data_IF_700156914102
#
_entry.id   IF_700156914102
#
_cell.length_a   1.000
_cell.length_b   1.000
_cell.length_c   1.000
_cell.angle_alpha   90.00
_cell.angle_beta   90.00
_cell.angle_gamma   90.00
#
_symmetry.space_group_name_H-M   'P 1'
#
loop_
_entity.id
_entity.type
_entity.pdbx_description
1 polymer ?
#
# COMPACT_ATOMS: atom_id res chain seq x y z
N UNK A 1 -90.65 21.28 -15.03
CA UNK A 1 -89.94 20.72 -16.20
C UNK A 1 -88.06 20.37 -15.88
N UNK A 2 -87.98 18.68 -16.25
CA UNK A 2 -88.63 17.69 -16.60
C UNK A 2 -88.66 16.32 -15.92
N UNK A 3 -90.08 15.66 -15.82
CA UNK A 3 -90.08 14.26 -15.22
C UNK A 3 -89.39 13.27 -16.09
N UNK A 4 -89.13 12.06 -15.47
CA UNK A 4 -89.90 10.88 -15.85
C UNK A 4 -88.95 9.67 -14.58
N UNK A 5 -90.52 9.48 -14.16
CA UNK A 5 -90.91 7.57 -13.74
C UNK A 5 -90.07 6.73 -13.60
N UNK A 6 -90.18 5.95 -12.51
CA UNK A 6 -91.35 5.27 -11.65
C UNK A 6 -91.31 3.56 -12.26
N UNK A 7 -90.34 2.98 -10.88
CA UNK A 7 -91.59 1.98 -10.27
C UNK A 7 -91.02 0.44 -10.79
N UNK A 8 -90.18 -0.64 -10.39
CA UNK A 8 -91.06 -1.85 -9.83
C UNK A 8 -89.59 -2.66 -9.44
N UNK A 9 -89.92 -3.53 -8.19
CA UNK A 9 -90.31 -4.48 -7.51
C UNK A 9 -89.47 -4.98 -6.35
N UNK A 10 -90.44 -5.47 -5.28
CA UNK A 10 -90.33 -6.07 -3.57
C UNK A 10 -90.10 -7.69 -4.12
N UNK A 11 -89.15 -7.92 -3.23
CA UNK A 11 -89.62 -9.57 -2.41
C UNK A 11 -88.40 -9.88 -1.72
N UNK A 12 -88.28 -10.01 -0.74
CA UNK A 12 -88.17 -10.96 0.41
C UNK A 12 -86.52 -11.91 0.40
N UNK A 13 -86.00 -11.47 2.03
CA UNK A 13 -85.49 -11.81 3.14
C UNK A 13 -84.67 -13.12 2.81
N UNK A 14 -83.42 -13.57 2.53
CA UNK A 14 -82.91 -14.37 2.92
C UNK A 14 -81.65 -14.22 4.49
N UNK A 15 -82.28 -15.05 5.47
CA UNK A 15 -81.08 -14.69 6.43
C UNK A 15 -79.48 -15.63 5.97
N UNK A 16 -78.27 -15.33 5.84
CA UNK A 16 -77.49 -16.22 5.89
C UNK A 16 -76.62 -15.91 6.79
N UNK A 17 -76.36 -17.20 7.47
CA UNK A 17 -75.95 -17.28 8.87
C UNK A 17 -74.56 -16.89 9.09
N UNK A 18 -74.12 -16.75 10.48
CA UNK A 18 -72.72 -16.66 10.95
C UNK A 18 -71.96 -17.84 11.20
N UNK A 19 -71.29 -18.32 9.87
CA UNK A 19 -70.13 -19.35 9.75
C UNK A 19 -69.19 -17.96 8.48
N UNK A 20 -68.11 -17.83 8.78
CA UNK A 20 -66.66 -17.27 8.06
C UNK A 20 -66.08 -15.88 8.85
N UNK A 21 -65.80 -16.35 9.92
CA UNK A 21 -64.40 -15.20 10.31
C UNK A 21 -63.40 -15.88 10.72
N UNK A 22 -62.69 -16.98 10.65
CA UNK A 22 -61.50 -17.29 11.10
C UNK A 22 -60.62 -18.39 10.13
N UNK A 23 -60.56 -17.49 8.98
CA UNK A 23 -59.26 -18.33 8.10
C UNK A 23 -58.49 -17.52 7.26
N UNK A 24 -58.42 -15.81 7.68
CA UNK A 24 -58.11 -14.97 7.33
C UNK A 24 -56.26 -14.29 7.57
N UNK A 25 -56.08 -14.94 9.11
CA UNK A 25 -55.30 -13.86 10.15
C UNK A 25 -53.97 -14.50 9.85
N UNK A 26 -53.94 -15.86 9.67
CA UNK A 26 -52.40 -16.81 10.11
C UNK A 26 -50.73 -16.78 8.96
N UNK A 27 -52.02 -16.63 7.23
CA UNK A 27 -51.26 -16.79 5.97
C UNK A 27 -50.94 -15.04 5.69
N UNK A 28 -51.14 -14.22 6.04
CA UNK A 28 -50.55 -13.12 6.08
C UNK A 28 -49.37 -12.59 6.63
N UNK A 29 -49.15 -12.86 7.93
CA UNK A 29 -48.34 -12.36 8.76
C UNK A 29 -47.30 -13.25 8.42
N UNK A 30 -47.56 -14.55 8.56
CA UNK A 30 -46.21 -15.71 7.94
C UNK A 30 -45.72 -15.27 6.54
N UNK A 31 -46.50 -14.75 5.72
CA UNK A 31 -45.59 -13.54 4.67
C UNK A 31 -44.82 -12.74 4.51
N UNK A 32 -45.46 -11.97 5.36
CA UNK A 32 -44.72 -10.95 5.65
C UNK A 32 -43.51 -10.76 6.23
N UNK A 33 -43.74 -12.07 7.82
CA UNK A 33 -42.11 -12.31 7.76
C UNK A 33 -40.99 -12.52 7.37
N UNK A 34 -41.64 -13.33 6.53
CA UNK A 34 -40.41 -14.40 5.28
C UNK A 34 -40.18 -12.72 4.24
N UNK A 35 -41.02 -12.10 3.86
CA UNK A 35 -40.42 -11.01 2.93
C UNK A 35 -39.21 -9.99 3.79
N UNK A 36 -39.59 -9.50 5.09
CA UNK A 36 -38.79 -9.07 5.75
C UNK A 36 -37.46 -9.40 6.44
N UNK A 37 -37.59 -10.78 6.53
CA UNK A 37 -36.03 -11.91 6.71
C UNK A 37 -35.55 -12.25 5.84
N UNK A 38 -36.03 -11.78 4.42
CA UNK A 38 -35.19 -12.18 2.85
C UNK A 38 -34.77 -10.80 2.37
N UNK A 39 -35.83 -9.78 2.84
CA UNK A 39 -34.86 -8.01 2.91
C UNK A 39 -33.61 -8.11 3.55
N UNK A 40 -33.86 -8.25 4.62
CA UNK A 40 -32.75 -8.35 5.89
C UNK A 40 -31.53 -9.45 5.52
N UNK A 41 -31.78 -10.08 4.70
CA UNK A 41 -30.58 -11.13 4.63
C UNK A 41 -29.74 -10.59 3.23
N UNK A 42 -31.06 -10.37 2.32
CA UNK A 42 -30.23 -9.21 0.93
C UNK A 42 -29.43 -8.13 1.51
N UNK A 43 -30.36 -6.83 2.61
CA UNK A 43 -29.49 -6.21 2.52
C UNK A 43 -27.75 -6.15 3.40
N UNK A 44 -28.22 -7.47 4.33
CA UNK A 44 -26.65 -7.84 5.01
C UNK A 44 -25.52 -8.49 4.16
N UNK A 45 -26.29 -9.37 3.14
CA UNK A 45 -24.94 -9.62 1.98
C UNK A 45 -24.71 -8.37 1.46
N UNK A 46 -25.52 -7.81 0.62
CA UNK A 46 -24.77 -6.16 0.23
C UNK A 46 -23.82 -5.29 0.90
N UNK A 47 -23.88 -5.24 2.19
CA UNK A 47 -23.57 -4.35 2.91
C UNK A 47 -21.92 -5.41 3.21
N UNK A 48 -22.36 -6.79 2.98
CA UNK A 48 -20.91 -7.30 3.52
C UNK A 48 -20.08 -7.60 2.41
N UNK A 49 -20.86 -7.71 1.21
CA UNK A 49 -20.22 -7.37 -0.42
C UNK A 49 -19.47 -6.15 -0.51
N UNK A 50 -20.03 -4.99 0.12
CA UNK A 50 -19.34 -3.90 0.45
C UNK A 50 -17.96 -3.37 0.84
N UNK A 51 -18.43 -4.16 1.78
CA UNK A 51 -17.34 -4.12 3.04
C UNK A 51 -15.92 -4.33 2.41
N UNK A 52 -16.24 -5.71 2.30
CA UNK A 52 -15.09 -6.44 1.20
C UNK A 52 -14.59 -5.97 -0.15
N UNK A 53 -15.34 -5.15 -0.68
CA UNK A 53 -14.77 -4.59 -2.07
C UNK A 53 -14.09 -3.02 -0.97
N UNK A 54 -14.52 -2.72 -0.46
CA UNK A 54 -13.91 -1.72 0.38
C UNK A 54 -11.86 -1.96 0.91
N UNK A 55 -12.42 -3.08 1.67
CA UNK A 55 -11.43 -3.84 2.49
C UNK A 55 -9.90 -3.99 0.91
N UNK A 56 -10.50 -4.81 -0.47
CA UNK A 56 -9.87 -4.88 -0.88
C UNK A 56 -9.20 -3.89 -2.34
N UNK A 57 -10.08 -3.20 -1.98
CA UNK A 57 -9.69 -1.45 -2.48
C UNK A 57 -8.35 -1.15 -1.85
N UNK A 58 -8.93 -1.22 -0.27
CA UNK A 58 -7.60 -0.54 0.68
C UNK A 58 -6.65 -1.22 0.26
N UNK A 59 -6.51 -2.22 0.35
CA UNK A 59 -5.29 -3.21 0.18
C UNK A 59 -4.56 -3.45 -1.15
N UNK A 60 -5.06 -2.42 -2.46
CA UNK A 60 -4.33 -2.21 -3.56
C UNK A 60 -4.02 -0.98 -3.75
N UNK A 61 -4.64 -0.04 -3.01
CA UNK A 61 -4.05 1.22 -2.65
C UNK A 61 -2.99 1.31 -1.85
N UNK A 62 -2.82 0.07 -0.87
CA UNK A 62 -1.74 0.28 0.04
C UNK A 62 -0.63 -0.33 -0.90
N UNK A 63 -0.67 -1.64 -1.50
CA UNK A 63 0.01 -2.24 -2.12
C UNK A 63 1.32 -1.28 -2.77
N UNK A 64 0.48 -0.06 -3.90
CA UNK A 64 1.04 0.73 -4.59
C UNK A 64 1.46 1.91 -3.74
N UNK A 65 1.04 2.04 -2.70
CA UNK A 65 1.51 3.51 -1.78
C UNK A 65 2.88 2.45 -1.32
N UNK A 66 3.15 1.15 -0.96
CA UNK A 66 4.22 0.98 -0.47
C UNK A 66 5.09 0.90 -1.49
N UNK A 67 4.75 0.70 -2.76
CA UNK A 67 5.89 0.01 -3.91
C UNK A 67 6.29 1.49 -4.25
N UNK A 68 5.40 2.40 -4.48
CA UNK A 68 6.04 3.84 -4.67
C UNK A 68 7.31 4.34 -3.50
N UNK A 69 6.53 4.49 -1.98
CA UNK A 69 7.09 4.78 -1.17
C UNK A 69 9.05 3.89 -1.14
N UNK A 70 8.86 2.59 -1.86
CA UNK A 70 10.01 2.06 -2.19
C UNK A 70 11.18 2.60 -3.08
N UNK A 71 9.95 2.77 -4.32
CA UNK A 71 10.72 3.19 -5.50
C UNK A 71 11.28 5.03 -5.58
N UNK A 72 10.46 5.35 -4.59
CA UNK A 72 11.02 6.88 -4.38
C UNK A 72 12.21 6.92 -3.96
N UNK A 73 12.45 6.08 -2.95
CA UNK A 73 14.10 6.00 -1.94
C UNK A 73 14.92 6.08 -3.44
N UNK A 74 14.64 5.07 -4.23
CA UNK A 74 15.76 4.85 -5.53
C UNK A 74 15.94 6.44 -6.71
N UNK A 75 14.59 6.60 -7.05
CA UNK A 75 14.50 7.89 -7.72
C UNK A 75 14.74 8.70 -6.85
N UNK A 76 14.81 9.43 -6.10
CA UNK A 76 15.08 10.83 -5.38
C UNK A 76 16.65 10.69 -5.18
N UNK A 77 17.33 9.63 -4.84
CA UNK A 77 18.66 9.12 -4.36
C UNK A 77 19.68 9.65 -5.20
N UNK A 78 19.47 8.65 -6.57
CA UNK A 78 19.67 9.26 -7.74
C UNK A 78 19.36 10.48 -8.38
N UNK A 79 19.03 11.09 -7.78
CA UNK A 79 18.69 12.77 -7.95
C UNK A 79 19.54 13.30 -7.13
N UNK A 80 19.97 13.27 -6.31
CA UNK A 80 20.13 13.85 -5.07
C UNK A 80 19.39 14.86 -4.22
N UNK A 81 18.18 14.29 -4.51
CA UNK A 81 16.69 15.23 -3.68
C UNK A 81 16.80 14.11 -2.34
N UNK A 82 17.34 14.47 -1.36
CA UNK A 82 17.19 14.32 -0.56
C UNK A 82 16.33 13.96 0.77
N UNK A 83 15.75 15.43 0.56
CA UNK A 83 14.34 15.89 1.36
C UNK A 83 13.29 15.04 0.79
N UNK A 84 13.29 14.76 -0.32
CA UNK A 84 12.38 13.28 -0.92
C UNK A 84 12.29 12.39 -0.61
N UNK A 85 13.84 11.96 -0.57
CA UNK A 85 13.28 10.28 0.00
C UNK A 85 13.54 10.60 1.47
N UNK A 86 13.59 11.67 2.55
CA UNK A 86 13.41 11.44 3.72
C UNK A 86 12.22 11.16 4.19
N UNK A 87 11.21 11.83 3.27
CA UNK A 87 10.17 12.09 3.83
C UNK A 87 9.65 10.37 3.52
N UNK A 88 10.13 9.76 2.83
CA UNK A 88 9.79 7.95 2.82
C UNK A 88 10.03 6.88 4.31
N UNK A 89 11.10 7.67 4.93
CA UNK A 89 11.67 6.88 6.25
C UNK A 89 10.60 7.38 7.23
N UNK A 90 10.18 6.66 8.46
CA UNK A 90 9.81 6.72 9.50
C UNK A 90 11.73 7.82 10.36
N UNK A 91 10.86 8.23 11.52
CA UNK A 91 12.00 9.01 12.22
C UNK A 91 13.31 8.12 12.77
N UNK A 92 12.90 7.25 12.97
CA UNK A 92 13.95 6.14 13.03
C UNK A 92 13.63 4.88 12.16
N UNK A 93 14.97 4.48 11.55
CA UNK A 93 15.11 3.29 10.76
C UNK A 93 16.00 2.28 10.88
N UNK A 94 15.65 0.90 11.21
CA UNK A 94 16.54 -0.27 10.90
C UNK A 94 17.59 -0.56 9.76
N UNK A 95 18.76 0.05 9.89
CA UNK A 95 19.56 -0.55 8.43
C UNK A 95 20.36 -1.91 8.85
N UNK A 96 20.58 -2.60 7.58
CA UNK A 96 21.17 -3.95 7.75
C UNK A 96 22.04 -3.42 6.12
N UNK A 97 22.95 -2.58 6.41
CA UNK A 97 24.09 -3.49 5.06
C UNK A 97 25.14 -3.96 4.89
N UNK A 98 24.97 -5.06 6.09
CA UNK A 98 26.00 -5.94 6.69
C UNK A 98 26.56 -7.23 5.52
N UNK A 99 25.57 -7.74 4.53
CA UNK A 99 25.72 -7.78 3.31
C UNK A 99 26.52 -7.49 2.28
N UNK A 100 26.81 -6.06 2.50
CA UNK A 100 27.49 -5.17 1.45
C UNK A 100 29.10 -4.88 2.10
N UNK A 101 28.81 -4.40 3.26
CA UNK A 101 29.99 -3.15 4.29
C UNK A 101 30.57 -4.56 5.14
N UNK A 102 30.18 -5.51 5.25
CA UNK A 102 29.84 -5.96 6.61
C UNK A 102 29.87 -5.30 8.17
N UNK A 103 30.48 -5.44 9.06
CA UNK A 103 29.99 -4.52 10.31
C UNK A 103 28.39 -5.24 10.82
N UNK A 104 27.78 -4.67 11.46
CA UNK A 104 26.26 -5.46 12.19
C UNK A 104 25.24 -3.96 11.96
N UNK A 105 23.95 -4.99 11.87
CA UNK A 105 22.32 -3.51 11.71
C UNK A 105 22.53 -2.92 12.61
N UNK A 106 21.73 -1.78 12.17
CA UNK A 106 22.09 -0.43 12.99
C UNK A 106 20.92 0.00 12.80
N UNK A 107 20.17 0.90 14.06
CA UNK A 107 19.59 1.94 14.56
C UNK A 107 19.58 3.09 14.21
N UNK A 108 19.45 4.14 12.93
CA UNK A 108 19.90 5.48 13.18
C UNK A 108 18.74 5.98 12.51
N UNK A 109 18.48 7.27 13.08
CA UNK A 109 17.88 8.51 13.00
C UNK A 109 17.93 8.52 11.06
N UNK A 110 16.67 8.85 10.76
CA UNK A 110 16.51 8.99 9.40
C UNK A 110 17.15 9.92 8.59
N UNK A 111 16.96 11.50 9.26
CA UNK A 111 18.35 12.37 9.39
C UNK A 111 19.55 11.94 9.08
N UNK A 112 20.30 11.28 9.72
CA UNK A 112 21.28 11.28 9.73
C UNK A 112 21.95 10.02 8.88
N UNK A 113 20.77 9.50 8.51
CA UNK A 113 21.23 8.28 7.38
C UNK A 113 21.14 8.97 6.18
N UNK A 114 20.21 10.39 6.11
CA UNK A 114 20.03 10.94 4.85
C UNK A 114 21.48 11.53 4.61
N UNK A 115 22.08 12.29 5.50
CA UNK A 115 23.62 12.88 5.59
C UNK A 115 24.78 11.93 5.51
N UNK A 116 24.55 10.58 5.82
CA UNK A 116 25.52 9.60 5.35
C UNK A 116 25.53 9.26 4.22
N UNK A 117 23.99 9.48 3.13
CA UNK A 117 23.78 8.87 2.09
C UNK A 117 24.49 10.34 0.95
N UNK A 118 24.37 11.44 1.10
CA UNK A 118 24.34 12.54 0.84
C UNK A 118 25.70 12.74 0.87
N UNK A 119 26.65 12.48 1.73
CA UNK A 119 27.76 12.60 1.82
C UNK A 119 28.85 11.40 0.76
N UNK A 120 27.92 10.30 1.19
CA UNK A 120 28.57 9.02 0.25
C UNK A 120 28.44 9.12 -0.99
N UNK A 121 27.55 9.34 -1.42
CA UNK A 121 27.13 9.83 -3.04
C UNK A 121 27.39 11.09 -3.79
N UNK A 122 27.41 11.86 -2.79
CA UNK A 122 28.31 13.30 -3.51
C UNK A 122 30.16 13.23 -4.35
N UNK A 123 30.33 12.04 -4.05
CA UNK A 123 31.62 12.12 -5.12
C UNK A 123 31.15 11.67 -6.51
N UNK A 124 30.44 10.77 -6.43
CA UNK A 124 30.17 9.76 -7.53
C UNK A 124 29.35 10.84 -8.85
N UNK A 125 29.44 10.82 -10.10
CA UNK A 125 28.97 11.66 -10.72
C UNK A 125 27.74 11.21 -10.86
N UNK A 126 27.26 9.41 -10.94
CA UNK A 126 26.18 9.47 -11.49
C UNK A 126 26.16 8.04 -10.90
N UNK A 127 24.57 7.42 -10.24
CA UNK A 127 24.16 6.37 -9.69
C UNK A 127 22.72 6.03 -10.42
N UNK A 128 22.04 4.88 -10.54
CA UNK A 128 21.25 4.86 -10.88
C UNK A 128 20.41 3.23 -9.99
N UNK A 129 19.68 3.15 -9.37
CA UNK A 129 19.15 1.94 -8.57
C UNK A 129 17.69 1.48 -9.16
N UNK A 130 17.38 0.18 -9.97
CA UNK A 130 16.32 -0.36 -10.48
C UNK A 130 16.07 -1.36 -9.12
N UNK A 131 14.47 -0.89 -8.53
CA UNK A 131 14.16 -1.95 -8.04
C UNK A 131 13.08 -2.20 -8.30
N UNK A 132 12.54 -3.51 -8.38
CA UNK A 132 11.22 -4.23 -9.19
C UNK A 132 11.17 -5.64 -8.05
N UNK A 133 10.42 -6.35 -8.90
CA UNK A 133 9.79 -7.48 -8.45
C UNK A 133 9.49 -7.90 -7.28
N UNK A 134 8.48 -6.66 -7.13
CA UNK A 134 7.98 -6.31 -5.23
C UNK A 134 7.06 -7.57 -5.34
N UNK A 135 7.14 -8.22 -4.03
CA UNK A 135 6.57 -9.19 -3.20
C UNK A 135 6.20 -8.03 -1.73
N UNK A 136 4.76 -7.97 -1.52
CA UNK A 136 4.68 -6.76 -0.53
C UNK A 136 3.14 -8.33 0.21
N UNK A 137 3.24 -8.13 1.52
CA UNK A 137 2.45 -8.70 2.76
C UNK A 137 1.90 -7.82 3.15
N UNK A 138 0.88 -7.21 3.73
CA UNK A 138 0.51 -6.37 4.49
C UNK A 138 -0.45 -6.82 5.60
N UNK A 139 -0.37 -6.34 6.80
CA UNK A 139 -1.21 -7.20 8.13
C UNK A 139 -1.36 -5.69 9.16
N UNK A 140 -3.04 -5.47 8.44
CA UNK A 140 -3.24 -4.05 9.39
C UNK A 140 -2.19 -2.61 8.79
N UNK A 141 -1.94 -2.47 9.90
CA UNK A 141 -1.29 -0.85 9.56
C UNK A 141 0.77 -1.66 9.07
N UNK A 142 0.92 -2.66 9.31
CA UNK A 142 2.29 -3.00 9.24
C UNK A 142 2.31 -3.76 7.33
N UNK A 143 3.48 -3.45 6.69
CA UNK A 143 3.96 -3.87 5.48
C UNK A 143 5.52 -5.08 5.93
N UNK A 144 5.63 -6.05 4.59
CA UNK A 144 6.65 -6.16 4.54
C UNK A 144 6.62 -6.33 3.14
N UNK A 145 7.80 -5.75 2.52
CA UNK A 145 8.09 -5.56 1.26
C UNK A 145 9.86 -6.44 0.76
N UNK A 146 9.59 -7.68 0.23
CA UNK A 146 10.89 -8.59 -0.93
C UNK A 146 10.81 -7.72 -2.18
N UNK A 147 12.21 -7.37 -2.60
CA UNK A 147 12.53 -6.39 -4.05
C UNK A 147 13.88 -7.35 -5.06
N UNK A 148 14.09 -7.20 -5.89
CA UNK A 148 14.80 -7.35 -6.60
C UNK A 148 15.46 -5.86 -6.82
N UNK A 149 17.01 -5.99 -6.54
CA UNK A 149 17.38 -4.70 -6.99
C UNK A 149 18.66 -4.86 -8.09
N UNK A 150 19.25 -4.01 -9.06
CA UNK A 150 20.46 -3.45 -9.24
C UNK A 150 20.52 -2.09 -9.30
N UNK A 151 21.73 -1.99 -9.05
CA UNK A 151 22.50 -0.10 -8.77
C UNK A 151 23.93 -0.53 -9.71
N UNK A 152 23.71 0.32 -10.27
CA UNK A 152 25.11 0.82 -10.69
C UNK A 152 25.48 2.53 -10.09
N UNK A 153 26.83 2.87 -9.78
CA UNK A 153 27.35 3.61 -9.46
C UNK A 153 28.53 4.15 -10.48
N UNK A 154 28.74 5.55 -10.94
CA UNK A 154 29.65 5.70 -11.82
C UNK A 154 30.49 6.80 -11.50
N UNK A 155 31.77 6.83 -11.73
CA UNK A 155 33.17 8.00 -11.19
C UNK A 155 34.09 7.85 -11.92
N UNK A 156 34.08 8.53 -12.89
CA UNK A 156 35.46 8.74 -13.39
C UNK A 156 36.48 9.00 -12.81
N UNK A 157 37.53 8.16 -13.69
CA UNK A 157 38.77 8.58 -12.53
C UNK A 157 39.89 7.59 -13.23
N UNK A 158 41.44 7.72 -13.17
CA UNK A 158 42.21 7.27 -13.29
C UNK A 158 42.81 6.72 -12.46
N UNK A 159 42.06 5.85 -11.52
CA UNK A 159 42.52 5.00 -10.75
C UNK A 159 41.81 3.49 -10.87
N UNK A 160 41.66 3.26 -12.03
CA UNK A 160 40.67 1.93 -12.28
C UNK A 160 39.49 1.83 -13.29
N UNK A 161 38.57 0.73 -13.18
CA UNK A 161 37.42 1.15 -14.21
C UNK A 161 36.43 1.78 -13.47
N UNK A 162 35.62 2.86 -13.97
CA UNK A 162 35.17 4.12 -13.39
C UNK A 162 33.73 3.09 -13.07
N UNK A 163 32.96 2.07 -13.08
CA UNK A 163 31.56 1.63 -13.08
C UNK A 163 31.91 0.37 -11.69
N UNK A 164 30.71 0.59 -10.58
CA UNK A 164 30.37 -0.65 -9.55
C UNK A 164 29.04 -1.04 -9.91
N UNK A 165 28.73 -2.21 -9.89
CA UNK A 165 28.03 -2.61 -10.27
C UNK A 165 27.24 -4.08 -9.12
N UNK A 166 26.13 -3.34 -8.66
CA UNK A 166 25.33 -4.57 -7.85
C UNK A 166 24.09 -4.84 -7.54
N UNK A 167 24.16 -6.41 -7.16
CA UNK A 167 23.03 -7.14 -7.40
C UNK A 167 22.15 -7.71 -6.43
N UNK A 168 20.98 -7.80 -6.18
CA UNK A 168 20.48 -8.63 -4.85
C UNK A 168 19.19 -8.20 -5.04
N UNK A 169 19.04 -8.17 -3.53
CA UNK A 169 17.68 -7.95 -2.80
C UNK A 169 17.37 -6.98 -1.92
N UNK A 170 16.55 -6.17 -1.73
CA UNK A 170 16.09 -5.18 -0.25
C UNK A 170 14.82 -6.27 -0.38
N UNK A 171 15.31 -5.97 1.55
CA UNK A 171 13.56 -6.07 2.69
C UNK A 171 13.42 -5.06 3.20
N UNK A 172 12.30 -4.71 2.85
CA UNK A 172 11.46 -3.25 3.54
C UNK A 172 10.56 -3.86 4.86
N UNK A 173 10.94 -3.10 5.51
CA UNK A 173 9.37 -3.10 6.39
C UNK A 173 8.98 -1.65 6.36
N UNK A 174 7.92 -1.62 6.60
CA UNK A 174 6.88 -0.21 6.43
C UNK A 174 5.73 -0.36 7.98
N UNK A 175 5.24 1.21 8.12
CA UNK A 175 4.09 1.59 8.76
C UNK A 175 2.97 2.25 8.13
N UNK A 176 2.03 1.87 8.20
CA UNK A 176 1.26 3.06 8.10
C UNK A 176 1.31 3.88 8.86
N UNK A 177 1.30 5.40 7.96
CA UNK A 177 1.16 7.01 9.24
C UNK A 177 -0.30 7.61 8.31
N UNK A 178 -0.63 8.47 9.35
CA UNK A 178 -1.64 9.75 8.95
C UNK A 178 -1.06 10.37 7.54
N UNK A 179 0.19 9.99 7.36
CA UNK A 179 1.23 10.86 6.13
C UNK A 179 1.59 9.91 5.02
N UNK A 180 0.70 8.76 5.16
CA UNK A 180 1.23 7.24 3.81
C UNK A 180 2.21 6.09 4.58
N UNK A 181 2.64 5.60 3.85
CA UNK A 181 3.56 4.57 4.99
C UNK A 181 4.94 4.77 4.33
N UNK A 182 5.44 4.51 5.37
CA UNK A 182 6.71 4.75 5.93
C UNK A 182 7.38 3.84 6.26
N UNK A 183 8.88 3.59 5.53
CA UNK A 183 10.19 2.80 6.03
C UNK A 183 10.44 2.73 7.29
N UNK A 184 10.33 1.19 7.98
CA UNK A 184 11.04 1.42 9.07
C UNK A 184 11.85 0.52 9.15
N UNK A 185 12.06 -0.06 8.33
CA UNK A 185 13.69 -0.75 8.21
C UNK A 185 13.96 -1.38 6.56
N UNK A 186 15.34 -1.44 6.29
CA UNK A 186 15.73 -1.43 5.06
C UNK A 186 17.12 -2.86 4.74
N UNK A 187 17.25 -3.53 4.82
CA UNK A 187 18.20 -4.64 4.77
C UNK A 187 18.70 -5.03 3.03
N UNK A 188 19.48 -4.82 3.13
CA UNK A 188 20.34 -4.75 1.59
C UNK A 188 21.12 -6.44 1.60
N UNK A 189 20.35 -7.42 0.79
CA UNK A 189 21.32 -8.77 0.67
C UNK A 189 22.08 -9.28 -0.87
N UNK A 190 23.55 -8.55 -1.10
CA UNK A 190 23.86 -8.74 -2.16
C UNK A 190 24.08 -10.00 -2.42
N UNK A 191 23.66 -10.60 -3.68
CA UNK A 191 23.79 -11.65 -4.32
C UNK A 191 25.10 -11.65 -4.79
N UNK A 192 25.40 -10.77 -6.20
CA UNK A 192 26.50 -10.34 -6.95
C UNK A 192 27.03 -9.09 -7.29
N UNK A 193 28.30 -9.02 -7.67
CA UNK A 193 28.95 -7.35 -7.59
C UNK A 193 29.86 -7.79 -8.90
N UNK A 194 29.87 -6.74 -10.00
CA UNK A 194 30.91 -6.27 -10.73
C UNK A 194 31.90 -5.06 -10.61
N UNK A 195 33.00 -5.00 -11.36
CA UNK A 195 33.47 -3.43 -11.84
C UNK A 195 34.20 -3.30 -10.53
N UNK A 196 34.42 -1.88 -10.23
CA UNK A 196 35.57 -1.33 -9.36
C UNK A 196 34.78 -1.74 -7.72
N UNK A 197 34.51 -2.10 -6.92
CA UNK A 197 34.45 -2.52 -5.83
C UNK A 197 34.93 -1.20 -5.17
N UNK A 198 36.31 -0.97 -5.51
CA UNK A 198 37.13 0.40 -4.69
C UNK A 198 36.50 1.65 -4.78
N UNK A 199 35.63 1.63 -5.92
CA UNK A 199 35.30 2.86 -6.13
C UNK A 199 34.40 3.45 -5.10
N UNK A 200 33.70 3.14 -4.01
CA UNK A 200 33.29 3.68 -2.89
C UNK A 200 34.13 4.37 -2.10
N UNK A 201 35.38 3.64 -2.32
CA UNK A 201 36.81 4.49 -1.42
C UNK A 201 37.79 5.39 -1.94
N UNK A 202 37.48 5.52 -3.21
CA UNK A 202 37.85 6.27 -4.51
C UNK A 202 36.83 7.84 -4.23
N UNK A 203 35.75 7.84 -4.15
CA UNK A 203 34.76 8.86 -3.99
C UNK A 203 34.64 9.51 -2.71
N UNK A 204 35.15 8.28 -1.17
CA UNK A 204 35.37 9.13 -0.08
C UNK A 204 36.26 10.24 -0.41
N UNK A 205 37.63 9.52 -0.96
CA UNK A 205 39.13 10.57 -0.74
C UNK A 205 38.25 11.57 -2.01
N UNK A 206 37.95 11.91 -2.89
CA UNK A 206 37.38 12.89 -4.11
C UNK A 206 36.54 13.70 -3.31
N UNK A 207 35.88 13.90 -2.11
CA UNK A 207 35.24 14.74 -1.36
C UNK A 207 35.84 14.81 -0.45
N UNK A 208 36.84 14.33 0.43
CA UNK A 208 37.43 15.27 1.30
C UNK A 208 38.57 16.46 0.55
N UNK A 209 38.63 16.22 -0.44
CA UNK A 209 40.15 17.16 -1.38
C UNK A 209 39.02 18.76 -1.50
N UNK A 210 37.60 18.13 -2.29
CA UNK A 210 36.64 19.52 -2.31
C UNK A 210 36.44 20.38 -1.23
N UNK A 211 36.12 19.97 -0.08
CA UNK A 211 35.71 20.47 0.93
C UNK A 211 36.80 21.11 1.62
N UNK A 212 37.85 21.28 1.19
CA UNK A 212 39.41 22.39 1.96
C UNK A 212 39.82 23.13 1.10
N UNK A 213 38.67 23.78 -0.14
CA UNK A 213 39.29 24.49 -1.71
C UNK A 213 38.16 25.64 -1.08
#
# INVERSE_FOLDING_TARGET
MNQTNYLKNIRLTRIASRRDVIAGGVGSLIAIASTSLNQASAQSRQTNDFKLMDSKMQRFIDRTEIIDAINAVAFFADRKDWANVRRQFADEVDMDYTSLAGGQPVRVKAEDLMQGWEQGLAPLKATQHLITNHQVTIQGDEAESLSSFHAWHYLPNDEGAPMWHLYGYYNHKLIRTEDGWKITAMKLTKTSSEGNFSLSGLASRAGVTNNNQ
#
